data_IF_128390834628
#
_entry.id   IF_128390834628
#
_cell.length_a   1.000
_cell.length_b   1.000
_cell.length_c   1.000
_cell.angle_alpha   90.00
_cell.angle_beta   90.00
_cell.angle_gamma   90.00
#
_symmetry.space_group_name_H-M   'P 1'
#
loop_
_entity.id
_entity.type
_entity.pdbx_description
1 polymer ?
#
# COMPACT_ATOMS: atom_id res chain seq x y z
N UNK A 1 14.73 1.38 -28.54
CA UNK A 1 15.07 0.41 -28.48
C UNK A 1 15.24 -0.45 -28.19
N UNK A 2 15.94 -0.67 -28.13
CA UNK A 2 16.48 -1.13 -27.90
C UNK A 2 16.76 -2.17 -27.64
N UNK A 3 16.91 -2.30 -27.91
CA UNK A 3 17.56 -3.04 -27.78
C UNK A 3 18.29 -3.60 -26.90
N UNK A 4 18.62 -3.98 -27.60
CA UNK A 4 19.89 -4.25 -27.84
C UNK A 4 20.32 -4.30 -26.36
N UNK A 5 19.63 -3.95 -24.83
CA UNK A 5 20.06 -4.45 -24.07
C UNK A 5 20.43 -5.37 -23.92
N UNK A 6 19.88 -6.59 -24.30
CA UNK A 6 19.71 -7.89 -23.97
C UNK A 6 21.05 -8.50 -24.26
N UNK A 7 22.19 -7.75 -24.50
CA UNK A 7 23.47 -8.16 -25.26
C UNK A 7 23.75 -8.16 -23.67
N UNK A 8 23.32 -7.87 -22.39
CA UNK A 8 24.11 -7.48 -21.83
C UNK A 8 23.93 -8.59 -20.36
N UNK A 9 24.70 -9.62 -20.20
CA UNK A 9 24.24 -11.25 -19.60
C UNK A 9 24.08 -10.45 -17.95
N UNK A 10 24.80 -8.84 -17.15
CA UNK A 10 24.59 -8.80 -16.15
C UNK A 10 23.14 -7.73 -16.00
N UNK A 11 23.01 -7.57 -16.71
CA UNK A 11 21.56 -6.80 -16.76
C UNK A 11 20.35 -7.67 -16.94
N UNK A 12 20.50 -8.72 -17.36
CA UNK A 12 19.69 -10.04 -17.47
C UNK A 12 19.36 -10.63 -16.12
N UNK A 13 20.13 -10.64 -15.14
CA UNK A 13 20.01 -10.61 -13.67
C UNK A 13 19.35 -9.64 -12.83
N UNK A 14 19.27 -8.39 -13.91
CA UNK A 14 18.51 -7.42 -13.16
C UNK A 14 17.03 -6.99 -13.87
N UNK A 15 16.06 -7.45 -13.25
CA UNK A 15 14.41 -7.29 -13.10
C UNK A 15 14.66 -5.66 -13.64
N UNK A 16 13.89 -5.32 -14.65
CA UNK A 16 13.28 -4.03 -15.05
C UNK A 16 12.43 -3.48 -14.12
N UNK A 17 12.55 -2.13 -13.74
CA UNK A 17 11.59 -1.55 -13.08
C UNK A 17 10.53 -1.29 -13.94
N UNK A 18 9.62 -1.72 -13.17
CA UNK A 18 8.32 -1.55 -13.03
C UNK A 18 7.67 0.02 -13.25
N UNK A 19 6.97 0.74 -13.82
CA UNK A 19 6.40 2.04 -14.09
C UNK A 19 5.29 1.80 -12.86
N UNK A 20 4.77 2.10 -11.65
CA UNK A 20 3.31 2.76 -11.30
C UNK A 20 2.68 3.24 -12.12
N UNK A 21 1.16 3.27 -12.12
CA UNK A 21 -0.12 3.65 -12.26
C UNK A 21 -0.29 4.96 -12.25
N UNK A 22 -0.18 6.44 -12.80
CA UNK A 22 -0.61 7.55 -12.44
C UNK A 22 -1.42 7.71 -11.22
N UNK A 23 -1.05 8.65 -10.28
CA UNK A 23 -2.03 8.71 -9.01
C UNK A 23 -3.33 9.50 -9.17
N UNK A 24 -4.21 9.75 -8.66
CA UNK A 24 -5.19 10.02 -9.04
C UNK A 24 -5.16 11.97 -8.76
N UNK A 25 -5.98 12.06 -9.39
CA UNK A 25 -5.68 14.14 -9.37
C UNK A 25 -6.40 14.64 -8.74
N UNK A 26 -7.72 13.69 -7.99
CA UNK A 26 -7.83 14.12 -6.66
C UNK A 26 -8.95 13.02 -6.14
N UNK A 27 -9.20 13.59 -4.82
CA UNK A 27 -9.69 12.52 -4.32
C UNK A 27 -11.26 12.75 -4.17
N UNK A 28 -11.42 13.97 -4.74
CA UNK A 28 -13.29 14.29 -4.75
C UNK A 28 -14.04 13.23 -5.36
N UNK A 29 -15.29 12.71 -4.86
CA UNK A 29 -15.95 12.22 -5.95
C UNK A 29 -15.09 10.45 -6.35
N UNK A 30 -14.23 10.34 -5.79
CA UNK A 30 -13.83 8.95 -6.25
C UNK A 30 -13.44 7.83 -4.93
N UNK A 31 -13.31 6.87 -5.28
CA UNK A 31 -13.82 5.65 -4.37
C UNK A 31 -12.34 5.32 -4.03
N UNK A 32 -11.96 5.23 -2.70
CA UNK A 32 -10.51 4.75 -2.44
C UNK A 32 -11.30 3.56 -1.16
N UNK A 33 -10.10 2.63 -1.75
CA UNK A 33 -10.22 0.79 -1.06
C UNK A 33 -9.55 1.35 0.21
N UNK A 34 -9.78 1.08 1.37
CA UNK A 34 -8.94 0.43 2.73
C UNK A 34 -8.79 -1.01 3.15
N UNK A 35 -7.90 -1.47 2.76
CA UNK A 35 -7.16 -3.08 2.99
C UNK A 35 -6.92 -2.92 4.25
N UNK A 36 -7.20 -3.56 5.19
CA UNK A 36 -7.16 -4.18 6.41
C UNK A 36 -6.31 -5.37 6.36
N UNK A 37 -5.53 -5.63 6.57
CA UNK A 37 -4.27 -6.75 6.67
C UNK A 37 -4.75 -7.78 8.00
N UNK A 38 -5.88 -7.55 8.62
CA UNK A 38 -6.19 -8.22 10.12
C UNK A 38 -5.05 -8.04 10.82
N UNK A 39 -4.40 -7.15 11.27
CA UNK A 39 -3.18 -6.94 12.18
C UNK A 39 -4.09 -6.14 13.21
N UNK A 40 -3.29 -6.48 14.32
CA UNK A 40 -4.33 -6.02 15.60
C UNK A 40 -3.42 -3.95 15.35
N UNK A 41 -4.75 -3.38 16.01
CA UNK A 41 -3.80 -2.07 15.99
C UNK A 41 -4.22 -1.51 14.69
N UNK A 42 -4.14 -2.41 13.10
CA UNK A 42 -4.90 -1.74 11.91
C UNK A 42 -5.69 -0.79 11.67
N UNK A 43 -6.68 -1.44 11.97
CA UNK A 43 -8.53 -0.95 12.26
C UNK A 43 -8.69 0.94 12.73
N UNK A 44 -7.56 0.57 14.25
CA UNK A 44 -8.00 2.01 15.06
C UNK A 44 -7.25 3.26 13.47
N UNK A 45 -5.97 2.98 13.12
CA UNK A 45 -4.96 3.62 11.90
C UNK A 45 -5.99 3.93 10.35
N UNK A 46 -6.39 2.72 10.36
CA UNK A 46 -7.16 3.09 8.99
C UNK A 46 -8.76 3.51 9.47
N UNK A 47 -8.81 3.26 10.54
CA UNK A 47 -10.70 4.58 10.79
C UNK A 47 -9.85 6.11 10.88
N UNK A 48 -9.07 6.41 11.05
CA UNK A 48 -8.54 7.61 10.93
C UNK A 48 -8.34 8.27 10.07
N UNK A 49 -7.44 7.59 8.74
CA UNK A 49 -7.62 8.04 7.57
C UNK A 49 -8.68 7.68 6.59
N UNK A 50 -9.65 6.96 6.99
CA UNK A 50 -11.05 6.99 6.76
C UNK A 50 -11.78 8.20 6.78
N UNK A 51 -11.68 8.89 8.10
CA UNK A 51 -12.41 10.21 8.18
C UNK A 51 -11.84 11.51 7.02
N UNK A 52 -10.17 11.59 7.30
CA UNK A 52 -9.45 12.16 6.87
C UNK A 52 -9.78 12.08 4.98
N UNK A 53 -10.33 10.91 4.81
CA UNK A 53 -10.61 10.75 2.84
C UNK A 53 -11.76 11.25 2.71
N UNK A 54 -12.73 10.68 3.93
CA UNK A 54 -14.34 11.52 3.58
C UNK A 54 -14.25 13.00 3.62
N UNK A 55 -13.26 13.65 4.91
CA UNK A 55 -13.49 15.12 4.56
C UNK A 55 -13.13 15.80 3.50
N UNK A 56 -12.52 14.76 2.40
CA UNK A 56 -11.45 15.19 1.23
C UNK A 56 -12.65 14.91 0.20
N UNK A 57 -13.80 14.31 0.46
CA UNK A 57 -14.92 14.25 -1.00
C UNK A 57 -14.31 12.86 -1.17
N UNK A 58 -13.55 12.06 -0.67
CA UNK A 58 -13.59 10.49 -0.85
C UNK A 58 -14.80 9.82 -0.54
N UNK A 59 -15.25 8.73 -1.27
CA UNK A 59 -16.20 7.64 -0.94
C UNK A 59 -15.28 6.27 0.01
N UNK A 60 -15.40 6.12 0.76
CA UNK A 60 -14.37 4.89 1.24
C UNK A 60 -15.24 3.18 1.36
N UNK A 61 -14.17 2.44 0.55
CA UNK A 61 -14.53 0.76 0.73
C UNK A 61 -13.90 0.64 1.57
N UNK A 62 -14.06 -0.27 2.71
CA UNK A 62 -13.49 -1.08 3.89
C UNK A 62 -12.94 -2.66 3.44
N UNK A 63 -11.70 -2.98 3.69
CA UNK A 63 -11.89 -4.61 2.98
C UNK A 63 -10.86 -5.16 4.11
N UNK A 64 -11.34 -6.25 4.11
CA UNK A 64 -10.03 -7.34 5.64
C UNK A 64 -9.62 -8.19 4.87
N UNK A 65 -8.65 -8.69 4.66
CA UNK A 65 -7.80 -10.17 4.46
C UNK A 65 -8.05 -10.74 5.47
N UNK A 66 -8.18 -12.02 4.68
CA UNK A 66 -8.62 -13.33 6.18
C UNK A 66 -7.64 -13.36 6.66
N UNK A 67 -6.08 -13.36 6.47
CA UNK A 67 -5.28 -13.31 7.42
C UNK A 67 -3.82 -12.26 7.06
N UNK A 68 -3.18 -12.17 7.87
CA UNK A 68 -1.73 -10.69 7.67
C UNK A 68 -0.90 -11.91 7.16
N UNK A 69 -0.67 -13.08 7.09
CA UNK A 69 0.15 -13.58 6.46
C UNK A 69 0.28 -14.15 5.56
N UNK A 70 -0.80 -13.80 4.48
CA UNK A 70 -0.27 -14.32 2.93
C UNK A 70 -1.02 -13.11 2.33
N UNK A 71 -0.60 -13.80 1.07
CA UNK A 71 -1.63 -12.16 0.01
C UNK A 71 -2.52 -12.44 0.17
N UNK A 72 -3.43 -11.28 -0.56
CA UNK A 72 -4.80 -11.41 -0.77
C UNK A 72 -5.53 -12.53 -1.53
N UNK A 73 -6.37 -12.69 -1.25
CA UNK A 73 -7.34 -13.90 -2.33
C UNK A 73 -7.72 -13.21 -3.70
N UNK A 74 -7.63 -13.94 -4.59
CA UNK A 74 -7.58 -13.43 -5.82
C UNK A 74 -9.18 -12.58 -6.14
N UNK A 75 -10.20 -13.08 -5.11
CA UNK A 75 -11.33 -13.15 -4.98
C UNK A 75 -11.74 -11.51 -4.78
N UNK A 76 -11.13 -11.36 -3.47
CA UNK A 76 -10.53 -9.89 -2.92
C UNK A 76 -9.72 -8.89 -4.16
N UNK A 77 -9.02 -9.16 -4.52
CA UNK A 77 -8.47 -8.02 -5.45
C UNK A 77 -9.38 -7.73 -6.24
N UNK A 78 -10.04 -9.29 -7.20
CA UNK A 78 -10.85 -8.64 -7.99
C UNK A 78 -12.14 -7.70 -7.85
N UNK A 79 -12.71 -7.76 -6.57
CA UNK A 79 -13.67 -7.20 -5.83
C UNK A 79 -13.54 -5.64 -5.81
N UNK A 80 -11.94 -5.44 -5.48
CA UNK A 80 -11.62 -3.66 -5.09
C UNK A 80 -11.19 -3.62 -6.44
N UNK A 81 -11.02 -4.61 -7.54
CA UNK A 81 -10.63 -3.51 -8.85
C UNK A 81 -11.64 -3.27 -9.53
N UNK A 82 -12.95 -3.73 -8.95
CA UNK A 82 -14.42 -3.73 -10.06
C UNK A 82 -14.79 -2.30 -8.96
N UNK A 83 -14.54 -1.83 -7.63
CA UNK A 83 -15.32 -1.27 -6.84
C UNK A 83 -14.69 0.23 -6.68
N UNK A 84 -13.21 -0.48 -6.45
CA UNK A 84 -12.36 1.28 -6.35
C UNK A 84 -11.79 1.85 -7.13
N UNK A 85 -11.00 3.39 -7.17
CA UNK A 85 -10.47 3.71 -8.17
C UNK A 85 -9.04 4.19 -7.56
N UNK A 86 -8.79 3.72 -6.51
CA UNK A 86 -7.47 3.61 -5.37
C UNK A 86 -7.26 2.63 -4.20
N UNK A 87 -6.18 2.51 -3.52
CA UNK A 87 -6.29 1.19 -2.73
C UNK A 87 -5.03 1.97 -1.26
N UNK A 88 -5.38 1.98 -0.73
CA UNK A 88 -4.38 2.02 0.01
C UNK A 88 -4.92 0.82 1.44
N UNK A 89 -3.39 0.04 2.10
CA UNK A 89 -3.72 -1.03 2.42
C UNK A 89 -2.27 -0.79 3.92
N UNK A 90 -3.14 -1.20 4.82
CA UNK A 90 -2.37 -1.02 6.13
C UNK A 90 -2.70 -2.30 6.85
N UNK A 91 -2.04 -2.00 8.31
CA UNK A 91 -1.06 -1.38 9.00
C UNK A 91 -0.11 -2.78 8.90
N UNK A 92 1.17 -2.77 8.71
CA UNK A 92 2.30 -4.24 8.38
C UNK A 92 3.12 -3.84 9.49
N UNK A 93 3.42 -4.94 10.52
CA UNK A 93 4.50 -4.57 11.69
C UNK A 93 5.23 -5.65 11.67
N UNK A 94 5.46 -6.56 10.70
CA UNK A 94 6.23 -7.73 10.94
C UNK A 94 6.65 -7.61 9.31
N UNK A 95 7.99 -8.35 9.23
CA UNK A 95 8.18 -8.79 7.59
C UNK A 95 7.34 -9.60 7.17
N UNK A 96 6.73 -10.53 7.58
CA UNK A 96 6.44 -11.60 6.22
C UNK A 96 5.31 -10.53 5.70
N UNK A 97 4.51 -9.87 6.79
CA UNK A 97 3.31 -8.82 6.66
C UNK A 97 3.54 -7.86 5.25
N UNK A 98 4.57 -7.11 5.74
CA UNK A 98 5.37 -6.38 4.58
C UNK A 98 5.53 -6.85 3.59
N UNK A 99 6.07 -7.98 3.13
CA UNK A 99 6.01 -8.53 2.01
C UNK A 99 4.73 -8.77 1.68
N UNK A 100 3.64 -9.53 2.04
CA UNK A 100 2.80 -9.89 1.85
C UNK A 100 2.11 -8.28 1.25
N UNK A 101 2.00 -7.29 1.45
CA UNK A 101 1.63 -6.10 1.50
C UNK A 101 2.68 -5.62 0.03
N UNK A 102 3.77 -5.57 -0.13
CA UNK A 102 3.99 -5.37 -1.40
C UNK A 102 4.09 -6.16 -2.09
N UNK A 103 3.29 -7.57 -2.37
CA UNK A 103 3.08 -8.58 -2.99
C UNK A 103 1.49 -7.94 -3.52
N UNK A 104 0.81 -7.57 -2.77
CA UNK A 104 -0.50 -7.08 -2.78
C UNK A 104 -0.86 -5.77 -3.70
N UNK A 105 -0.20 -4.93 -3.36
CA UNK A 105 0.29 -3.61 -3.93
C UNK A 105 0.38 -3.93 -5.82
N UNK A 106 1.24 -4.46 -5.78
CA UNK A 106 2.02 -5.27 -7.18
C UNK A 106 0.76 -5.59 -7.83
N UNK A 107 0.11 -6.70 -7.54
CA UNK A 107 -0.63 -7.35 -8.09
C UNK A 107 -2.30 -5.72 -8.36
N UNK A 108 -2.60 -5.49 -7.38
CA UNK A 108 -3.24 -3.88 -7.80
C UNK A 108 -2.66 -3.41 -8.76
N UNK A 109 -1.58 -3.32 -8.67
CA UNK A 109 -1.05 -2.12 -9.86
C UNK A 109 -1.27 -2.63 -11.24
N UNK A 110 -1.48 -3.85 -11.40
CA UNK A 110 -1.07 -4.74 -12.45
C UNK A 110 -2.83 -4.64 -12.89
N UNK A 111 -3.86 -4.82 -12.35
CA UNK A 111 -5.26 -4.50 -12.44
C UNK A 111 -5.56 -2.82 -12.78
N UNK A 112 -4.62 -2.29 -12.78
CA UNK A 112 -4.83 -0.74 -12.92
C UNK A 112 -5.46 0.18 -11.69
N UNK A 113 -5.35 -0.51 -10.43
CA UNK A 113 -5.56 0.35 -9.18
C UNK A 113 -4.22 0.75 -8.69
N UNK A 114 -4.27 2.03 -8.95
CA UNK A 114 -2.99 2.71 -7.54
C UNK A 114 -3.34 2.66 -6.69
N UNK A 115 -2.00 2.01 -5.68
CA UNK A 115 -2.30 1.22 -4.65
C UNK A 115 -0.91 1.97 -3.92
N UNK A 116 -0.91 1.46 -2.63
CA UNK A 116 -0.14 1.92 -1.83
C UNK A 116 0.09 1.03 -0.32
N UNK A 117 0.77 0.99 0.41
CA UNK A 117 0.65 0.59 1.51
C UNK A 117 1.43 1.06 2.83
N UNK A 118 1.38 0.90 4.06
CA UNK A 118 1.65 1.26 5.21
C UNK A 118 2.42 0.49 5.74
N UNK A 119 3.38 0.71 6.44
CA UNK A 119 3.60 -0.62 7.60
C UNK A 119 4.91 0.74 8.67
N UNK A 120 5.61 -0.65 9.47
CA UNK A 120 6.28 0.08 10.63
C UNK A 120 7.72 0.30 9.96
N UNK A 121 8.28 1.13 10.21
CA UNK A 121 9.67 1.81 9.85
C UNK A 121 11.00 0.80 10.27
N UNK A 122 10.45 -0.62 11.09
CA UNK A 122 11.15 -1.33 11.11
C UNK A 122 11.49 -2.15 10.24
N UNK A 123 10.84 -2.55 9.17
CA UNK A 123 10.86 -2.78 8.14
C UNK A 123 11.25 -2.17 6.40
N UNK A 124 11.69 -0.86 6.63
CA UNK A 124 12.12 -0.38 5.37
C UNK A 124 12.88 -1.20 4.44
N UNK A 125 14.22 -1.36 5.46
CA UNK A 125 15.27 -2.06 4.26
C UNK A 125 14.69 -3.50 3.24
N UNK A 126 13.81 -4.43 4.41
CA UNK A 126 13.06 -5.60 3.68
C UNK A 126 12.70 -5.04 2.82
N UNK A 127 11.76 -3.96 2.77
CA UNK A 127 10.72 -3.50 1.85
C UNK A 127 11.11 -3.05 0.56
N UNK A 128 12.86 -2.83 0.76
CA UNK A 128 13.13 -2.12 -0.77
C UNK A 128 14.00 -3.24 -1.16
N UNK A 129 14.22 -4.03 -0.50
CA UNK A 129 15.29 -4.84 -1.03
C UNK A 129 14.40 -6.16 -1.76
N UNK A 130 13.11 -6.38 -1.17
CA UNK A 130 11.84 -7.31 -1.81
C UNK A 130 11.50 -6.64 -3.19
N UNK A 131 11.70 -5.31 -3.35
CA UNK A 131 11.27 -4.59 -3.94
C UNK A 131 12.06 -4.46 -5.53
N UNK A 132 13.10 -4.20 -4.83
CA UNK A 132 14.54 -4.18 -5.84
C UNK A 132 14.23 -5.78 -6.58
N UNK A 133 14.18 -6.79 -5.71
CA UNK A 133 13.91 -7.78 -6.08
C UNK A 133 13.27 -8.43 -7.28
N UNK A 134 11.84 -7.94 -6.93
CA UNK A 134 10.73 -8.23 -8.09
C UNK A 134 10.83 -6.61 -9.04
N UNK A 135 11.77 -5.84 -9.36
CA UNK A 135 11.51 -5.13 -10.32
C UNK A 135 10.67 -3.95 -9.96
N UNK A 136 10.25 -3.46 -8.87
CA UNK A 136 8.74 -2.73 -8.61
C UNK A 136 9.17 -2.35 -7.25
N UNK A 137 9.10 -0.77 -7.58
CA UNK A 137 9.19 -0.04 -6.65
C UNK A 137 7.81 0.36 -6.05
N UNK A 138 6.72 -0.28 -5.07
CA UNK A 138 5.79 0.69 -4.74
C UNK A 138 5.57 1.62 -4.11
N UNK A 139 4.59 2.34 -3.96
CA UNK A 139 4.59 3.42 -2.86
C UNK A 139 4.43 3.17 -1.43
N UNK A 140 5.21 3.31 -0.38
CA UNK A 140 4.76 2.85 0.81
C UNK A 140 4.95 4.28 1.36
N UNK A 141 4.54 4.29 3.05
CA UNK A 141 4.57 5.18 4.01
C UNK A 141 5.12 4.23 5.23
N UNK A 142 5.94 4.67 6.19
CA UNK A 142 6.70 3.59 7.03
C UNK A 142 6.10 4.38 8.45
N UNK A 143 5.88 4.40 9.35
CA UNK A 143 5.46 4.91 10.15
C UNK A 143 6.11 4.63 11.86
N UNK A 144 6.17 4.94 12.88
CA UNK A 144 7.51 4.65 13.66
C UNK A 144 6.74 2.91 14.32
N UNK A 145 7.95 2.79 14.70
CA UNK A 145 7.90 1.58 15.81
C UNK A 145 7.72 2.01 17.00
N UNK A 146 7.21 1.09 17.85
CA UNK A 146 6.18 -0.25 17.84
C UNK A 146 4.81 0.82 17.67
N UNK A 147 3.73 -0.56 17.26
CA UNK A 147 2.22 -0.62 17.11
C UNK A 147 1.71 -1.39 18.19
N UNK A 148 1.80 -2.59 18.34
CA UNK A 148 0.63 -3.31 18.78
C UNK A 148 0.60 -2.54 20.39
N UNK A 149 1.35 -1.98 20.93
CA UNK A 149 1.30 -1.85 22.35
C UNK A 149 0.80 -0.76 22.26
N UNK A 150 0.53 0.35 21.58
CA UNK A 150 -0.22 1.61 21.38
C UNK A 150 -1.42 1.75 21.94
N UNK A 151 -1.89 2.93 22.73
CA UNK A 151 -3.65 3.03 22.84
C UNK A 151 -4.15 3.37 21.49
N UNK A 152 -5.24 3.54 21.58
CA UNK A 152 -6.49 4.16 20.56
C UNK A 152 -5.84 5.72 20.30
N UNK A 153 -5.63 6.42 21.01
CA UNK A 153 -5.40 7.76 21.34
C UNK A 153 -4.08 7.45 20.37
N UNK A 154 -3.06 7.30 20.87
CA UNK A 154 -1.83 7.24 20.10
C UNK A 154 -1.40 6.89 18.89
N UNK A 155 -2.81 5.54 18.41
CA UNK A 155 -2.95 5.18 16.45
C UNK A 155 -3.38 6.05 15.88
N UNK A 156 -4.47 7.02 16.82
CA UNK A 156 -4.58 8.16 15.83
C UNK A 156 -4.02 9.28 15.99
N UNK A 157 -2.73 9.25 16.84
CA UNK A 157 -1.95 10.03 16.68
C UNK A 157 -0.85 9.92 15.25
N UNK A 158 -0.90 8.48 15.63
CA UNK A 158 0.14 8.35 14.65
C UNK A 158 -0.31 8.48 13.04
N UNK A 159 -1.64 8.23 12.86
CA UNK A 159 -2.19 7.95 11.35
C UNK A 159 -2.31 9.71 11.24
N UNK A 160 -2.54 10.91 12.12
CA UNK A 160 -2.71 12.29 11.81
C UNK A 160 -1.03 12.85 11.23
N UNK A 161 0.04 12.13 12.23
CA UNK A 161 1.11 12.57 11.79
C UNK A 161 1.84 12.45 10.27
N UNK A 162 1.13 10.85 9.88
CA UNK A 162 1.54 10.56 9.05
C UNK A 162 0.32 10.71 7.59
N UNK A 163 -0.68 11.54 7.38
CA UNK A 163 -1.67 11.47 6.95
C UNK A 163 -1.43 11.84 5.31
N UNK A 164 -0.72 13.06 5.31
CA UNK A 164 0.22 13.82 3.91
C UNK A 164 0.56 12.49 3.21
N UNK A 165 1.56 11.67 3.83
CA UNK A 165 2.43 10.74 3.07
C UNK A 165 1.00 9.93 2.57
N UNK A 166 0.52 9.14 3.60
CA UNK A 166 -0.88 8.06 3.44
C UNK A 166 -1.21 8.26 2.20
N UNK A 167 -2.17 10.06 2.23
CA UNK A 167 -2.89 10.49 1.18
C UNK A 167 -1.99 10.45 -0.42
N UNK A 168 -0.71 10.70 -0.35
CA UNK A 168 -0.05 10.69 -1.45
C UNK A 168 0.15 9.20 -2.09
N UNK A 169 0.03 7.99 -1.22
CA UNK A 169 -0.49 6.73 -2.19
C UNK A 169 -1.01 6.50 -3.38
N UNK A 170 -1.87 7.49 -3.18
CA UNK A 170 -2.97 7.71 -3.89
C UNK A 170 -3.47 8.57 -4.75
N UNK A 171 -2.90 9.92 -4.37
CA UNK A 171 -3.12 11.12 -4.98
C UNK A 171 -1.88 12.09 -5.05
N UNK A 172 -2.15 12.43 -6.37
CA UNK A 172 -0.82 13.65 -6.70
C UNK A 172 -0.76 14.81 -6.21
N UNK A 173 0.02 15.70 -5.70
CA UNK A 173 0.35 16.76 -4.71
C UNK A 173 -0.23 17.68 -6.11
#
# INVERSE_FOLDING_TARGET
MSTITMLDPTSEHTPAERQLLPRLKTLSEMTVGLLDISKPRGKEFLDEVQTELEALGATVLRYTKPTFARVAPKELYQRISIECDAVIEGLADXGSCTSCSLHDIMDLESRGIPAGFVASSEFIEAAEAQGNSLGIRPKSVFVPHPIQDRTDDEMKELARNAIEQVLQLVVDN
#
